data_IF_010611809930
#
_entry.id   IF_010611809930
#
_cell.length_a   1.000
_cell.length_b   1.000
_cell.length_c   1.000
_cell.angle_alpha   90.00
_cell.angle_beta   90.00
_cell.angle_gamma   90.00
#
_symmetry.space_group_name_H-M   'P 1'
#
loop_
_entity.id
_entity.type
_entity.pdbx_description
1 polymer ?
#
# COMPACT_ATOMS: atom_id res chain seq x y z
N UNK A 1 -17.62 -5.26 0.20
CA UNK A 1 -16.28 -4.56 0.70
C UNK A 1 -15.51 -5.83 1.16
N UNK A 2 -16.15 -6.44 2.36
CA UNK A 2 -15.54 -7.25 3.07
C UNK A 2 -14.78 -8.49 2.25
N UNK A 3 -15.68 -8.95 1.37
CA UNK A 3 -15.24 -10.31 0.19
C UNK A 3 -13.92 -9.94 -0.39
N UNK A 4 -14.39 -8.54 -0.65
CA UNK A 4 -12.95 -8.16 -1.65
C UNK A 4 -11.57 -8.61 -0.47
N UNK A 5 -11.59 -7.42 0.47
CA UNK A 5 -10.46 -7.70 1.37
C UNK A 5 -9.74 -9.35 1.51
N UNK A 6 -10.87 -9.96 1.69
CA UNK A 6 -10.65 -11.35 2.13
C UNK A 6 -10.12 -11.86 0.87
N UNK A 7 -10.16 -11.72 -0.48
CA UNK A 7 -10.18 -12.30 -1.42
C UNK A 7 -8.37 -12.01 -1.92
N UNK A 8 -7.60 -10.96 -1.32
CA UNK A 8 -6.36 -10.49 -0.70
C UNK A 8 -5.68 -11.35 -0.12
N UNK A 9 -4.79 -11.90 -0.43
CA UNK A 9 -3.21 -12.42 0.62
C UNK A 9 -3.13 -11.44 1.34
N UNK A 10 -2.51 -11.51 2.96
CA UNK A 10 -2.70 -10.96 3.93
C UNK A 10 -1.44 -9.74 3.67
N UNK A 11 -0.47 -10.62 3.10
CA UNK A 11 1.08 -10.14 3.16
C UNK A 11 1.33 -9.37 1.88
N UNK A 12 0.46 -9.73 1.07
CA UNK A 12 0.00 -8.28 -0.50
C UNK A 12 -0.70 -7.28 0.06
N UNK A 13 -1.71 -7.50 0.85
CA UNK A 13 -2.86 -6.54 1.63
C UNK A 13 -1.26 -5.54 2.66
N UNK A 14 -0.60 -6.01 3.21
CA UNK A 14 -0.39 -5.57 4.18
C UNK A 14 1.00 -4.53 3.29
N UNK A 15 1.29 -5.10 2.52
CA UNK A 15 2.61 -4.77 1.01
C UNK A 15 1.85 -3.64 0.71
N UNK A 16 0.37 -3.17 0.31
CA UNK A 16 0.16 -2.05 0.00
C UNK A 16 -0.11 -0.94 0.66
N UNK A 17 -0.48 -1.22 2.27
CA UNK A 17 -0.73 -0.70 3.37
C UNK A 17 0.68 0.53 3.68
N UNK A 18 1.61 -0.77 3.95
CA UNK A 18 2.88 0.00 4.50
C UNK A 18 3.45 0.22 3.50
N UNK A 19 2.80 0.93 1.89
CA UNK A 19 3.44 0.97 0.97
C UNK A 19 5.36 0.55 0.63
N UNK A 20 5.21 -0.78 0.50
CA UNK A 20 6.90 -1.42 0.29
C UNK A 20 6.37 -2.64 -0.92
N UNK A 21 5.30 -2.41 -1.43
CA UNK A 21 5.01 -3.59 -3.36
C UNK A 21 6.24 -4.15 -3.76
N UNK A 22 6.84 -2.93 -3.83
CA UNK A 22 8.24 -3.28 -5.15
C UNK A 22 9.22 -3.88 -4.36
N UNK A 23 9.58 -3.78 -3.14
CA UNK A 23 10.40 -4.04 -1.87
C UNK A 23 9.99 -6.04 -1.75
N UNK A 24 8.67 -5.89 -1.07
CA UNK A 24 8.67 -7.22 -0.77
C UNK A 24 8.21 -7.89 -1.69
N UNK A 25 7.98 -7.46 -3.02
CA UNK A 25 7.80 -8.32 -3.94
C UNK A 25 9.24 -9.13 -4.81
N UNK A 26 10.16 -8.30 -4.59
CA UNK A 26 11.68 -8.57 -4.94
C UNK A 26 12.11 -9.51 -3.77
N UNK A 27 11.80 -9.32 -2.48
CA UNK A 27 12.10 -9.92 -1.52
C UNK A 27 11.63 -11.20 -1.81
N UNK A 28 10.58 -11.45 -2.39
CA UNK A 28 9.49 -12.51 -2.14
C UNK A 28 8.79 -12.82 -0.56
N UNK A 29 8.45 -11.74 -0.29
CA UNK A 29 8.10 -11.48 1.25
C UNK A 29 6.44 -11.47 1.20
N UNK A 30 5.77 -11.36 -0.30
CA UNK A 30 4.38 -11.00 -0.08
C UNK A 30 4.02 -11.95 -1.12
N UNK A 31 2.96 -12.94 -0.87
CA UNK A 31 2.34 -13.80 -2.57
C UNK A 31 1.54 -12.81 -2.99
N UNK A 32 1.42 -12.56 -4.01
CA UNK A 32 0.76 -11.63 -5.72
C UNK A 32 -0.08 -12.97 -6.42
N UNK A 33 -1.00 -12.66 -7.06
CA UNK A 33 -2.13 -13.04 -7.98
C UNK A 33 -1.21 -12.93 -9.15
N UNK A 34 -1.04 -13.85 -9.64
CA UNK A 34 -0.15 -14.96 -10.67
C UNK A 34 -0.97 -13.67 -11.83
N UNK A 35 0.74 -13.21 -13.00
CA UNK A 35 -0.43 -11.95 -14.11
C UNK A 35 -1.22 -13.62 -14.53
N UNK A 36 -2.51 -13.23 -15.51
CA UNK A 36 -3.13 -13.78 -16.38
C UNK A 36 -2.49 -14.24 -17.45
N UNK A 37 -2.56 -15.71 -17.81
CA UNK A 37 -2.11 -16.42 -19.25
C UNK A 37 -3.25 -16.20 -20.35
N UNK A 38 -2.11 -16.45 -21.43
CA UNK A 38 -2.78 -16.18 -22.79
C UNK A 38 -4.38 -16.71 -23.18
N UNK A 39 -4.46 -17.96 -22.11
CA UNK A 39 -5.89 -18.64 -22.58
C UNK A 39 -6.80 -18.32 -21.62
N UNK A 40 -6.83 -17.70 -20.34
CA UNK A 40 -7.21 -17.16 -19.53
C UNK A 40 -8.30 -16.18 -20.50
N UNK A 41 -7.93 -15.52 -21.37
CA UNK A 41 -8.48 -14.57 -22.58
C UNK A 41 -8.76 -12.99 -22.01
N UNK A 42 -9.66 -12.67 -21.64
CA UNK A 42 -9.30 -10.59 -21.63
C UNK A 42 -10.03 -10.67 -19.53
N UNK A 43 -8.77 -11.17 -18.77
CA UNK A 43 -8.96 -11.34 -17.07
C UNK A 43 -9.13 -9.95 -16.67
N UNK A 44 -10.46 -9.52 -16.19
CA UNK A 44 -10.71 -7.99 -15.62
C UNK A 44 -9.84 -8.08 -14.02
N UNK A 45 -9.38 -7.20 -13.55
CA UNK A 45 -8.65 -6.83 -12.63
C UNK A 45 -7.96 -5.58 -11.98
N UNK A 46 -7.64 -5.69 -10.78
CA UNK A 46 -6.56 -4.42 -10.29
C UNK A 46 -5.42 -5.17 -9.76
N UNK A 47 -4.16 -3.92 -10.60
CA UNK A 47 -3.07 -4.10 -10.19
C UNK A 47 -2.24 -2.86 -9.73
N UNK A 48 -1.16 -2.75 -8.91
CA UNK A 48 -0.80 -1.87 -8.27
C UNK A 48 1.11 -1.89 -8.79
N UNK A 49 1.68 -0.58 -8.97
CA UNK A 49 2.61 -0.42 -9.27
C UNK A 49 3.69 0.23 -8.15
N UNK A 50 5.32 -0.03 -8.57
CA UNK A 50 6.07 0.83 -7.76
C UNK A 50 6.85 0.50 -8.54
N UNK A 51 8.04 1.49 -8.14
CA UNK A 51 9.20 1.48 -8.79
C UNK A 51 10.69 1.29 -7.96
N UNK A 52 11.93 0.79 -8.32
CA UNK A 52 12.40 0.33 -7.86
C UNK A 52 13.65 0.38 -8.86
N UNK A 53 14.96 0.54 -7.66
CA UNK A 53 16.17 0.97 -8.99
C UNK A 53 16.83 -0.67 -9.12
N UNK A 54 17.55 -0.69 -10.26
CA UNK A 54 18.25 -1.56 -11.00
C UNK A 54 19.35 -2.19 -9.88
N UNK A 55 19.60 -3.50 -9.79
CA UNK A 55 20.38 -4.02 -8.62
C UNK A 55 19.94 -3.65 -7.53
N UNK A 56 19.29 -3.04 -6.53
CA UNK A 56 19.16 -2.42 -5.38
C UNK A 56 18.26 -3.19 -4.84
N UNK A 57 18.04 -4.41 -4.84
CA UNK A 57 17.41 -5.05 -3.71
C UNK A 57 16.02 -4.80 -3.78
N UNK A 58 15.46 -4.26 -4.92
CA UNK A 58 13.95 -3.54 -4.80
C UNK A 58 13.57 -2.58 -3.46
N UNK A 59 14.80 -1.97 -3.48
CA UNK A 59 14.23 -0.54 -2.94
C UNK A 59 14.76 0.63 -3.90
N UNK A 60 13.96 1.59 -3.68
CA UNK A 60 13.99 3.37 -4.30
C UNK A 60 15.03 3.90 -4.29
N UNK A 61 15.05 4.96 -4.37
CA UNK A 61 15.96 6.13 -4.45
C UNK A 61 16.55 6.63 -2.52
N UNK A 62 17.85 6.94 -2.76
CA UNK A 62 18.31 7.74 -1.70
C UNK A 62 17.35 9.32 -1.71
N UNK A 63 18.30 9.88 -0.15
CA UNK A 63 17.80 11.41 -0.11
C UNK A 63 18.39 12.07 -1.50
N UNK A 64 19.71 11.94 -1.39
CA UNK A 64 20.38 12.74 -2.52
C UNK A 64 19.89 12.45 -3.95
N UNK A 65 19.72 11.16 -4.09
CA UNK A 65 18.91 10.56 -5.98
C UNK A 65 17.42 11.34 -5.67
N UNK A 66 16.54 11.13 -4.60
CA UNK A 66 15.26 12.04 -4.69
C UNK A 66 15.35 13.71 -4.53
N UNK A 67 16.32 14.41 -4.17
CA UNK A 67 16.40 16.29 -4.50
C UNK A 67 17.01 16.30 -5.59
N UNK A 68 17.39 15.14 -6.51
CA UNK A 68 17.95 15.33 -7.88
C UNK A 68 16.77 15.11 -8.39
N UNK A 69 15.63 14.41 -8.37
CA UNK A 69 14.39 14.11 -8.80
C UNK A 69 13.48 15.14 -8.61
N UNK A 70 13.40 15.81 -7.82
CA UNK A 70 12.63 16.67 -7.04
C UNK A 70 13.39 18.32 -8.49
N UNK A 71 14.29 18.39 -8.02
CA UNK A 71 14.98 19.44 -9.02
C UNK A 71 14.32 19.20 -10.38
N UNK A 72 14.84 17.76 -10.88
CA UNK A 72 14.24 17.74 -12.65
C UNK A 72 12.97 17.87 -12.39
N UNK A 73 11.96 17.62 -11.33
CA UNK A 73 10.42 17.85 -11.86
C UNK A 73 10.13 18.98 -12.07
N UNK A 74 10.90 20.27 -10.88
CA UNK A 74 10.63 21.42 -11.02
C UNK A 74 10.89 22.24 -11.75
N UNK A 75 12.38 21.58 -13.10
CA UNK A 75 12.96 22.42 -13.76
C UNK A 75 11.60 22.21 -14.98
N UNK A 76 11.17 20.46 -15.24
CA UNK A 76 10.51 19.90 -16.35
C UNK A 76 8.82 21.01 -16.31
N UNK A 77 8.47 21.59 -15.01
CA UNK A 77 7.31 22.08 -14.56
C UNK A 77 7.43 23.35 -15.23
N UNK A 78 8.74 23.93 -15.02
CA UNK A 78 9.31 25.55 -15.50
C UNK A 78 9.83 25.33 -16.83
N UNK A 79 10.05 24.89 -17.60
CA UNK A 79 10.13 24.47 -18.62
C UNK A 79 9.00 24.60 -19.51
N UNK A 80 8.03 23.90 -19.59
CA UNK A 80 6.66 23.38 -19.58
C UNK A 80 5.90 24.66 -19.33
N UNK A 81 5.98 25.58 -18.67
CA UNK A 81 5.11 26.71 -18.32
C UNK A 81 6.01 27.53 -19.84
N UNK A 82 6.97 27.77 -19.79
CA UNK A 82 7.58 28.45 -21.01
C UNK A 82 7.00 27.82 -22.27
N UNK A 83 6.85 26.51 -22.24
CA UNK A 83 6.39 25.97 -24.15
C UNK A 83 5.54 26.40 -24.40
N UNK A 84 4.21 26.62 -23.13
CA UNK A 84 3.19 27.11 -23.00
C UNK A 84 2.33 28.44 -23.40
N UNK A 85 3.39 29.44 -22.91
CA UNK A 85 3.30 30.94 -22.93
C UNK A 85 3.67 31.23 -24.30
N UNK A 86 3.16 30.61 -24.96
CA UNK A 86 3.08 31.24 -26.68
C UNK A 86 4.26 32.29 -27.08
N UNK A 87 5.37 32.58 -26.52
CA UNK A 87 6.65 33.14 -26.51
C UNK A 87 7.59 32.09 -27.64
N UNK A 88 8.29 33.07 -28.33
CA UNK A 88 8.95 32.57 -29.42
C UNK A 88 10.33 31.96 -28.83
N UNK A 89 10.87 30.86 -29.10
CA UNK A 89 11.99 30.44 -28.83
C UNK A 89 13.13 31.58 -29.07
N UNK A 90 13.59 32.21 -29.33
CA UNK A 90 14.29 33.20 -29.85
C UNK A 90 14.31 34.17 -28.75
N UNK A 91 13.00 34.42 -28.16
CA UNK A 91 12.92 35.41 -26.79
C UNK A 91 13.70 35.11 -25.85
N UNK A 92 13.55 34.07 -25.77
CA UNK A 92 14.17 33.53 -24.42
C UNK A 92 15.49 33.61 -23.78
N UNK A 93 15.82 33.80 -22.68
CA UNK A 93 17.22 33.63 -22.14
C UNK A 93 17.59 32.52 -22.20
N UNK A 94 19.18 32.99 -21.78
CA UNK A 94 20.37 31.50 -21.98
C UNK A 94 19.54 30.28 -20.68
N UNK A 95 18.61 30.64 -19.63
CA UNK A 95 18.55 30.20 -19.15
C UNK A 95 17.17 28.87 -19.00
N UNK A 96 16.28 30.15 -19.54
CA UNK A 96 15.21 29.63 -19.91
C UNK A 96 15.05 28.55 -21.47
N UNK A 97 16.42 29.00 -22.45
CA UNK A 97 16.41 27.91 -23.29
C UNK A 97 16.74 26.57 -22.58
N UNK A 98 17.22 26.55 -21.65
CA UNK A 98 17.91 25.22 -20.85
C UNK A 98 17.05 24.48 -20.26
N UNK A 99 16.02 25.37 -19.49
CA UNK A 99 14.45 24.73 -18.79
C UNK A 99 13.87 24.47 -19.76
N UNK A 100 13.66 24.86 -21.43
CA UNK A 100 12.87 24.47 -22.43
C UNK A 100 13.57 22.96 -23.02
N UNK A 101 15.02 22.63 -22.99
CA UNK A 101 15.88 21.93 -23.71
C UNK A 101 15.58 21.07 -22.66
N UNK A 102 15.33 21.10 -21.30
CA UNK A 102 15.11 19.81 -20.44
C UNK A 102 13.67 18.98 -20.69
N UNK A 103 12.67 19.97 -20.72
CA UNK A 103 11.75 19.54 -21.34
C UNK A 103 11.72 18.81 -22.45
N UNK A 104 12.46 18.90 -23.53
CA UNK A 104 12.68 17.98 -25.01
C UNK A 104 13.06 16.92 -24.32
N UNK A 105 14.52 17.21 -23.16
CA UNK A 105 15.20 15.74 -23.37
C UNK A 105 14.33 14.66 -22.35
N UNK A 106 13.87 15.06 -21.45
CA UNK A 106 12.49 14.10 -20.83
C UNK A 106 11.71 13.48 -21.70
N UNK A 107 11.50 14.18 -22.51
CA UNK A 107 9.97 13.99 -23.36
C UNK A 107 10.20 12.83 -24.76
N UNK A 108 12.13 13.36 -25.00
CA UNK A 108 12.60 12.39 -25.49
C UNK A 108 12.68 10.73 -24.28
N UNK A 109 13.17 10.75 -23.53
CA UNK A 109 12.93 8.88 -22.84
C UNK A 109 11.97 8.73 -22.99
N UNK A 110 10.83 9.72 -22.91
CA UNK A 110 9.66 8.79 -22.99
C UNK A 110 9.12 8.24 -24.52
N UNK A 111 10.01 8.76 -25.76
CA UNK A 111 9.71 7.82 -26.89
C UNK A 111 9.30 9.06 -27.94
N UNK A 112 8.66 10.46 -27.09
CA UNK A 112 8.07 11.15 -27.97
C UNK A 112 9.18 12.14 -29.42
N UNK A 113 8.27 12.23 -30.22
CA UNK A 113 9.13 12.69 -31.67
C UNK A 113 9.18 14.55 -31.17
N UNK A 114 10.36 14.95 -31.35
CA UNK A 114 10.88 16.40 -30.90
C UNK A 114 10.68 16.86 -32.36
N UNK A 115 10.35 17.76 -32.90
CA UNK A 115 10.42 18.70 -33.76
C UNK A 115 11.85 19.64 -33.86
N UNK A 116 12.85 19.36 -34.63
CA UNK A 116 13.82 20.25 -34.42
C UNK A 116 13.80 21.78 -34.80
N UNK A 117 13.94 22.54 -33.72
CA UNK A 117 13.74 24.02 -34.48
C UNK A 117 12.50 24.64 -33.32
N UNK A 118 11.32 23.72 -33.07
CA UNK A 118 10.47 24.25 -32.32
C UNK A 118 10.12 24.26 -31.49
N UNK A 119 9.55 24.91 -30.28
CA UNK A 119 9.27 24.87 -28.47
C UNK A 119 8.49 23.21 -29.02
N UNK A 120 8.98 22.38 -27.76
CA UNK A 120 8.38 21.62 -27.57
C UNK A 120 6.83 21.70 -27.15
N UNK A 121 5.84 20.45 -27.39
CA UNK A 121 5.00 20.11 -26.73
C UNK A 121 4.60 19.50 -25.33
N UNK A 122 5.31 19.96 -24.20
CA UNK A 122 4.89 18.87 -23.22
C UNK A 122 4.31 17.91 -23.11
N UNK A 123 4.57 16.57 -22.96
CA UNK A 123 3.51 15.40 -22.79
C UNK A 123 2.71 15.07 -22.17
N UNK A 124 3.54 15.41 -20.39
CA UNK A 124 3.03 15.35 -19.40
C UNK A 124 2.33 16.40 -18.55
N UNK A 125 2.43 17.41 -19.21
CA UNK A 125 1.39 18.75 -18.57
C UNK A 125 1.02 19.35 -19.98
N UNK A 126 -0.37 19.10 -20.56
CA UNK A 126 -0.90 19.35 -21.70
C UNK A 126 -2.18 20.63 -21.06
N UNK A 127 -2.61 20.27 -19.35
CA UNK A 127 -4.06 21.41 -19.25
C UNK A 127 -3.17 22.32 -18.02
N UNK A 128 -3.83 23.11 -17.58
CA UNK A 128 -3.43 24.01 -16.09
C UNK A 128 -3.42 22.89 -14.64
N UNK A 129 -4.83 22.30 -14.92
CA UNK A 129 -5.06 21.36 -13.76
C UNK A 129 -3.71 20.15 -13.47
N UNK A 130 -3.48 20.07 -15.16
CA UNK A 130 -1.55 18.76 -14.63
C UNK A 130 -0.72 19.10 -14.02
N UNK A 131 -0.34 20.69 -14.01
CA UNK A 131 0.50 21.50 -13.40
C UNK A 131 0.62 21.18 -11.57
N UNK A 132 -0.81 21.82 -11.12
CA UNK A 132 -1.20 21.49 -9.47
C UNK A 132 -0.61 19.63 -9.14
N UNK A 133 -1.40 18.94 -10.00
CA UNK A 133 -0.86 17.17 -9.83
C UNK A 133 0.41 16.80 -10.19
N UNK A 134 1.26 17.27 -11.00
CA UNK A 134 2.61 17.37 -10.24
C UNK A 134 3.48 18.07 -9.23
N UNK A 135 2.67 18.89 -9.10
CA UNK A 135 3.08 20.06 -7.91
C UNK A 135 2.72 19.01 -6.78
N UNK A 136 1.85 18.39 -6.14
CA UNK A 136 1.55 17.12 -5.71
C UNK A 136 2.75 15.99 -5.54
N UNK A 137 2.71 15.71 -6.53
CA UNK A 137 3.67 14.72 -6.59
C UNK A 137 5.00 15.09 -6.21
N UNK A 138 5.56 16.42 -6.79
CA UNK A 138 6.73 17.33 -5.97
C UNK A 138 6.84 16.94 -4.49
N UNK A 139 5.44 17.55 -3.89
CA UNK A 139 5.69 17.94 -2.25
C UNK A 139 5.73 16.07 -1.92
N UNK A 140 4.95 15.24 -2.56
CA UNK A 140 4.95 13.76 -2.04
C UNK A 140 6.40 13.09 -2.10
N UNK A 141 7.67 13.68 -2.87
CA UNK A 141 8.77 13.14 -2.85
C UNK A 141 9.51 14.75 -1.74
N UNK A 142 9.50 15.83 -1.53
CA UNK A 142 9.73 16.71 -0.32
C UNK A 142 9.75 15.62 0.58
N UNK A 143 8.47 15.20 1.23
CA UNK A 143 8.33 14.91 2.59
C UNK A 143 9.08 13.72 2.34
N UNK A 144 9.75 12.82 1.26
CA UNK A 144 10.79 11.87 1.68
C UNK A 144 12.39 12.19 1.76
N UNK A 145 12.34 13.39 1.71
CA UNK A 145 13.63 14.21 2.11
C UNK A 145 13.96 14.54 3.06
N UNK A 146 13.66 13.85 4.08
CA UNK A 146 14.13 14.49 6.06
C UNK A 146 15.16 14.05 6.17
N UNK A 147 16.12 14.98 6.26
CA UNK A 147 17.54 15.05 6.49
C UNK A 147 17.93 14.45 8.12
N UNK A 148 17.21 15.07 8.66
CA UNK A 148 16.88 14.89 10.01
C UNK A 148 16.98 13.36 10.42
N UNK A 149 16.17 12.34 9.70
CA UNK A 149 16.03 10.88 9.76
C UNK A 149 17.62 10.47 9.17
N UNK A 150 17.55 11.03 7.92
CA UNK A 150 19.15 9.98 7.26
C UNK A 150 19.79 11.36 7.03
N UNK A 151 20.75 12.00 7.95
CA UNK A 151 21.72 12.99 7.94
C UNK A 151 22.95 12.66 6.45
N UNK A 152 23.11 11.52 5.86
CA UNK A 152 23.84 11.03 5.26
C UNK A 152 23.42 11.51 3.72
N UNK A 153 22.22 10.74 3.52
CA UNK A 153 21.14 11.03 2.47
C UNK A 153 21.30 9.48 1.82
N UNK A 154 22.27 9.02 1.96
CA UNK A 154 22.75 7.30 1.41
C UNK A 154 21.79 6.37 1.67
N UNK A 155 21.12 6.68 2.83
CA UNK A 155 20.05 5.16 3.21
C UNK A 155 19.12 5.40 1.79
N UNK A 156 19.17 4.02 1.16
CA UNK A 156 17.60 3.79 0.31
C UNK A 156 16.36 3.53 1.04
N UNK A 157 15.42 4.28 0.42
CA UNK A 157 13.95 3.82 0.65
C UNK A 157 13.28 2.60 0.31
N UNK A 158 12.65 1.70 0.99
CA UNK A 158 12.46 0.84 1.02
C UNK A 158 11.13 1.37 -0.73
N UNK A 159 10.67 1.90 -0.56
CA UNK A 159 9.51 1.76 -2.05
C UNK A 159 9.43 3.53 -2.53
N UNK A 160 8.99 3.30 -3.71
CA UNK A 160 8.60 5.10 -4.39
C UNK A 160 7.02 4.73 -3.58
N UNK A 161 6.75 6.36 -4.44
CA UNK A 161 5.01 6.21 -4.20
C UNK A 161 4.31 5.31 -5.05
N UNK A 162 3.40 4.96 -4.88
CA UNK A 162 2.41 3.59 -5.49
C UNK A 162 1.08 4.36 -6.17
N UNK A 163 1.67 3.39 -7.68
CA UNK A 163 -0.09 3.70 -9.01
C UNK A 163 -0.92 2.25 -8.73
N UNK A 164 -2.08 3.01 -8.92
CA UNK A 164 -3.23 1.91 -8.50
C UNK A 164 -3.61 1.77 -9.85
N UNK A 165 -4.06 0.70 -10.71
CA UNK A 165 -4.78 0.92 -12.08
C UNK A 165 -5.48 -0.16 -12.03
N UNK A 166 -6.61 -0.12 -12.92
CA UNK A 166 -7.53 -1.05 -13.37
C UNK A 166 -7.19 -1.28 -14.74
N UNK A 167 -8.16 -2.07 -15.33
CA UNK A 167 -8.07 -2.86 -16.36
C UNK A 167 -9.05 -4.18 -16.99
N UNK A 168 -8.96 -4.10 -17.73
CA UNK A 168 -10.73 -5.31 -18.22
C UNK A 168 -9.77 -6.44 -18.96
N UNK A 169 -8.50 -6.10 -19.43
CA UNK A 169 -7.63 -7.03 -19.74
C UNK A 169 -5.63 -7.01 -19.15
N UNK A 170 -6.25 -7.19 -17.78
CA UNK A 170 -4.54 -7.32 -17.06
C UNK A 170 -3.58 -7.41 -17.91
N UNK A 171 -3.36 -8.28 -18.78
CA UNK A 171 -2.44 -8.97 -19.41
C UNK A 171 -1.68 -7.85 -20.34
N UNK A 172 -3.14 -7.04 -21.48
CA UNK A 172 -2.63 -6.40 -22.18
C UNK A 172 -2.29 -5.20 -21.59
N UNK A 173 -3.13 -4.89 -20.62
CA UNK A 173 -2.79 -3.78 -20.16
C UNK A 173 -1.15 -3.49 -19.34
N UNK A 174 -1.44 -4.23 -18.54
CA UNK A 174 0.45 -4.57 -17.49
C UNK A 174 1.39 -4.32 -18.90
N UNK A 175 1.30 -5.35 -20.01
CA UNK A 175 2.24 -5.28 -20.86
C UNK A 175 3.13 -3.92 -21.40
N UNK A 176 1.74 -3.39 -21.01
CA UNK A 176 2.55 -1.67 -21.77
C UNK A 176 3.20 -1.35 -20.53
N UNK A 177 3.53 -1.71 -19.64
CA UNK A 177 4.84 -1.10 -18.28
C UNK A 177 5.95 -1.53 -18.72
N UNK A 178 6.05 -2.72 -19.58
CA UNK A 178 7.38 -3.11 -19.83
C UNK A 178 7.99 -2.06 -20.26
N UNK A 179 9.49 -1.67 -19.70
CA UNK A 179 10.75 -1.05 -20.22
C UNK A 179 11.39 -1.53 -21.31
N UNK A 180 11.18 -2.19 -22.26
CA UNK A 180 11.62 -2.73 -23.04
C UNK A 180 12.40 -1.65 -24.52
N UNK A 181 11.34 -0.66 -24.34
CA UNK A 181 11.65 0.04 -25.57
C UNK A 181 11.64 1.31 -25.41
N UNK A 182 12.12 2.49 -26.10
CA UNK A 182 11.68 4.02 -25.79
C UNK A 182 10.45 4.09 -26.26
N UNK A 183 9.58 4.69 -25.74
CA UNK A 183 8.06 4.66 -26.30
C UNK A 183 7.38 3.75 -25.42
N UNK A 184 7.85 3.00 -24.32
CA UNK A 184 7.21 1.84 -23.88
C UNK A 184 5.97 2.14 -22.78
N UNK A 185 6.29 3.55 -22.16
CA UNK A 185 5.19 4.30 -21.47
C UNK A 185 3.90 5.24 -22.04
N UNK A 186 3.62 5.41 -23.53
CA UNK A 186 2.72 6.12 -24.13
C UNK A 186 1.53 5.75 -23.76
N UNK A 187 0.83 6.12 -23.34
CA UNK A 187 -0.40 6.17 -23.25
C UNK A 187 -0.97 5.54 -21.41
N UNK A 188 0.08 5.61 -20.18
CA UNK A 188 0.01 4.90 -19.09
C UNK A 188 -0.12 6.21 -18.52
N UNK A 189 -0.39 6.34 -16.99
CA UNK A 189 -0.38 7.42 -16.16
C UNK A 189 0.83 8.46 -16.22
N UNK A 190 0.13 9.90 -16.58
CA UNK A 190 1.31 10.66 -16.65
C UNK A 190 2.04 11.29 -15.55
N UNK A 191 2.03 10.90 -14.25
CA UNK A 191 2.61 11.54 -12.91
C UNK A 191 3.74 10.48 -12.92
N UNK A 192 3.14 9.50 -12.99
CA UNK A 192 4.10 8.19 -13.21
C UNK A 192 5.49 8.04 -14.40
N UNK A 193 4.44 8.24 -15.71
CA UNK A 193 5.25 8.26 -16.49
C UNK A 193 6.49 9.66 -16.40
N UNK A 194 6.05 10.91 -16.01
CA UNK A 194 6.88 11.81 -16.00
C UNK A 194 8.17 11.66 -15.38
N UNK A 195 8.12 11.08 -14.04
CA UNK A 195 8.72 10.20 -13.15
C UNK A 195 9.78 9.43 -13.84
N UNK A 196 9.20 8.32 -14.40
CA UNK A 196 10.57 7.86 -14.75
C UNK A 196 11.29 7.91 -16.10
N UNK A 197 10.68 9.15 -16.78
CA UNK A 197 11.42 9.70 -17.55
C UNK A 197 12.63 11.08 -17.12
N UNK A 198 12.17 11.62 -16.34
CA UNK A 198 13.33 12.54 -15.54
C UNK A 198 14.20 11.34 -14.94
N UNK A 199 13.83 10.35 -13.89
CA UNK A 199 14.86 9.49 -13.48
C UNK A 199 15.54 9.21 -14.54
N UNK A 200 15.15 8.22 -16.10
CA UNK A 200 16.41 7.97 -16.86
C UNK A 200 16.99 9.06 -17.62
N UNK A 201 16.49 10.95 -17.50
CA UNK A 201 17.16 11.96 -17.82
C UNK A 201 18.08 12.14 -17.33
N UNK A 202 18.37 11.42 -15.84
CA UNK A 202 19.19 11.84 -14.87
C UNK A 202 20.19 10.70 -14.64
N UNK A 203 19.95 9.73 -15.62
CA UNK A 203 20.54 8.24 -15.10
C UNK A 203 20.24 7.39 -13.93
N UNK A 204 19.24 7.70 -13.56
CA UNK A 204 18.66 6.73 -12.14
C UNK A 204 17.92 6.11 -12.64
N UNK A 205 17.68 5.29 -13.97
CA UNK A 205 17.37 4.17 -14.44
C UNK A 205 16.40 3.39 -12.76
N UNK A 206 14.85 3.17 -13.26
CA UNK A 206 13.97 2.25 -12.74
C UNK A 206 13.86 1.01 -13.40
N UNK A 207 13.12 0.00 -12.56
CA UNK A 207 12.37 -1.08 -13.25
C UNK A 207 11.07 -0.60 -12.19
N UNK A 208 9.57 -1.25 -13.16
CA UNK A 208 8.39 -0.59 -12.52
C UNK A 208 8.38 -2.32 -12.18
N UNK A 209 7.67 -2.68 -10.62
CA UNK A 209 7.30 -4.07 -10.45
C UNK A 209 5.59 -3.85 -9.96
N UNK A 210 5.47 -4.45 -11.49
CA UNK A 210 3.74 -4.71 -11.34
C UNK A 210 3.30 -5.94 -10.57
N UNK A 211 1.85 -5.97 -9.67
CA UNK A 211 1.94 -6.90 -8.79
C UNK A 211 0.20 -6.73 -9.12
N UNK A 212 -0.35 -7.80 -9.93
CA UNK A 212 -1.93 -8.04 -9.76
C UNK A 212 -2.06 -8.47 -8.29
N UNK A 213 -3.36 -7.18 -7.96
CA UNK A 213 -3.81 -7.42 -6.12
C UNK A 213 -5.30 -8.20 -6.52
N UNK A 214 -6.15 -7.72 -7.42
CA UNK A 214 -7.01 -8.28 -7.91
C UNK A 214 -7.66 -8.77 -9.02
N UNK A 215 -8.07 -10.32 -9.73
CA UNK A 215 -8.62 -10.60 -10.59
C UNK A 215 -9.98 -10.51 -9.94
N UNK A 216 -11.06 -9.36 -10.81
CA UNK A 216 -12.71 -9.54 -10.78
C UNK A 216 -13.24 -10.08 -11.32
N UNK A 217 -14.71 -10.58 -10.46
CA UNK A 217 -15.23 -11.79 -10.64
C UNK A 217 -16.97 -11.41 -10.95
N UNK A 218 -17.69 -11.81 -10.84
CA UNK A 218 -19.29 -11.23 -11.12
C UNK A 218 -19.54 -10.46 -9.63
N UNK A 219 -19.20 -11.12 -8.67
CA UNK A 219 -19.68 -10.43 -6.98
C UNK A 219 -18.60 -9.07 -7.04
N UNK A 220 -18.18 -8.53 -7.60
CA UNK A 220 -16.81 -7.42 -7.34
C UNK A 220 -16.68 -6.78 -8.55
N UNK A 221 -17.34 -5.65 -8.94
CA UNK A 221 -17.05 -4.29 -9.86
C UNK A 221 -16.04 -3.80 -9.17
N UNK A 222 -15.36 -3.86 -11.12
CA UNK A 222 -13.96 -3.37 -11.30
C UNK A 222 -14.45 -2.00 -10.76
N UNK A 223 -14.92 -1.13 -10.58
CA UNK A 223 -14.48 -0.08 -10.16
C UNK A 223 -14.68 0.67 -8.50
N UNK A 224 -15.61 -0.43 -7.76
CA UNK A 224 -15.26 -1.02 -6.37
C UNK A 224 -14.54 -1.11 -5.61
N UNK A 225 -13.52 -2.24 -7.03
CA UNK A 225 -12.13 -2.23 -6.02
C UNK A 225 -10.82 -1.41 -6.63
N UNK A 226 -10.90 -0.72 -7.70
CA UNK A 226 -10.12 0.25 -7.99
C UNK A 226 -10.08 1.43 -6.97
N UNK A 227 -11.40 1.59 -6.45
CA UNK A 227 -11.46 2.79 -5.39
C UNK A 227 -10.99 2.07 -3.70
N UNK A 228 -11.08 1.13 -3.52
CA UNK A 228 -10.74 0.50 -2.04
C UNK A 228 -9.09 0.58 -2.37
N UNK A 229 -8.93 -0.47 -3.86
CA UNK A 229 -6.90 -0.39 -3.65
C UNK A 229 -6.63 0.74 -3.33
N UNK A 230 -6.86 1.90 -4.39
CA UNK A 230 -6.24 2.95 -4.56
C UNK A 230 -6.44 3.93 -3.13
N UNK A 231 -7.89 3.46 -2.53
CA UNK A 231 -7.71 4.36 -1.12
C UNK A 231 -6.67 3.64 -0.37
N UNK A 232 -6.74 2.24 -0.27
CA UNK A 232 -5.83 1.76 0.81
C UNK A 232 -4.13 1.71 0.81
N UNK A 233 -3.83 1.78 -0.91
CA UNK A 233 -2.59 2.38 -1.19
C UNK A 233 -2.29 4.11 -0.97
N UNK A 234 -2.82 4.97 -0.43
CA UNK A 234 -2.97 5.87 -0.57
C UNK A 234 -2.36 6.54 -1.61
N UNK A 235 -2.48 6.03 -2.78
CA UNK A 235 -2.32 5.91 -4.24
C UNK A 235 -2.04 7.49 -5.02
N UNK A 236 -3.11 8.40 -4.39
CA UNK A 236 -3.49 9.86 -5.18
C UNK A 236 -2.23 10.40 -5.09
N UNK A 237 -1.98 11.49 -5.82
CA UNK A 237 -1.06 12.66 -5.99
C UNK A 237 -1.14 13.31 -5.16
N UNK A 238 -2.17 13.59 -4.32
CA UNK A 238 -2.06 14.50 -2.94
C UNK A 238 -2.17 13.96 -1.80
N UNK A 239 -1.86 12.78 -1.83
CA UNK A 239 -1.58 11.60 -1.03
C UNK A 239 0.14 11.42 -0.91
N UNK A 240 0.15 9.97 -1.65
CA UNK A 240 1.60 9.73 -1.56
C UNK A 240 1.97 8.92 -2.45
N UNK A 241 0.91 9.06 -3.83
CA UNK A 241 1.23 8.02 -4.95
C UNK A 241 0.95 8.80 -6.21
N UNK A 242 0.82 8.04 -7.35
CA UNK A 242 0.60 8.64 -9.00
C UNK A 242 -0.39 8.69 -9.32
N UNK A 243 -1.85 8.44 -8.92
CA UNK A 243 -3.15 8.38 -9.11
C UNK A 243 -3.74 9.65 -9.42
N UNK A 244 -3.90 10.23 -10.36
CA UNK A 244 -4.10 11.63 -10.66
C UNK A 244 -5.68 11.99 -11.29
N UNK A 245 -6.56 10.99 -11.45
CA UNK A 245 -8.23 11.36 -11.60
C UNK A 245 -8.31 10.09 -10.38
N UNK A 246 -9.60 10.45 -10.39
CA UNK A 246 -10.59 9.89 -9.43
C UNK A 246 -10.57 8.53 -9.78
N UNK A 247 -10.83 7.16 -9.04
CA UNK A 247 -10.72 5.95 -8.85
C UNK A 247 -12.00 5.31 -9.33
N UNK A 248 -12.50 4.44 -10.49
CA UNK A 248 -13.88 4.16 -10.14
C UNK A 248 -14.34 4.70 -11.49
N UNK A 249 -13.87 5.59 -12.48
CA UNK A 249 -14.26 6.54 -13.43
C UNK A 249 -14.26 5.89 -14.64
N UNK A 250 -14.19 4.33 -14.64
CA UNK A 250 -14.22 3.76 -16.44
C UNK A 250 -15.59 3.11 -16.28
N UNK A 251 -16.47 3.66 -15.36
CA UNK A 251 -18.07 3.16 -15.13
C UNK A 251 -18.08 1.47 -15.09
N UNK A 252 -19.45 0.65 -14.85
CA UNK A 252 -19.85 -0.72 -14.88
C UNK A 252 -19.37 -1.49 -16.49
N UNK A 253 -19.14 -0.89 -17.25
CA UNK A 253 -18.89 -1.25 -18.84
C UNK A 253 -18.46 -3.46 -18.31
N UNK A 254 -18.99 -4.03 -18.49
CA UNK A 254 -18.84 -5.90 -18.18
C UNK A 254 -17.82 -6.30 -20.02
N UNK A 255 -16.90 -6.49 -20.24
CA UNK A 255 -16.53 -7.39 -21.39
C UNK A 255 -17.37 -7.62 -21.86
N UNK A 256 -18.04 -8.01 -22.86
CA UNK A 256 -18.81 -9.17 -24.09
C UNK A 256 -18.62 -10.36 -24.08
N UNK A 257 -19.30 -11.14 -23.51
CA UNK A 257 -18.13 -12.76 -22.83
C UNK A 257 -17.56 -12.85 -21.53
N UNK A 258 -17.72 -12.16 -20.92
CA UNK A 258 -16.97 -11.81 -19.39
C UNK A 258 -17.66 -13.48 -18.56
N UNK A 259 -18.73 -13.79 -18.63
CA UNK A 259 -19.18 -14.37 -17.79
C UNK A 259 -18.16 -15.81 -17.21
N UNK A 260 -17.81 -16.39 -18.42
CA UNK A 260 -17.20 -17.44 -17.88
C UNK A 260 -15.78 -17.30 -17.75
N UNK A 261 -14.96 -16.00 -18.25
CA UNK A 261 -13.98 -15.94 -17.69
C UNK A 261 -14.13 -14.85 -16.48
N UNK A 262 -15.46 -14.39 -15.53
CA UNK A 262 -15.35 -13.95 -13.74
C UNK A 262 -15.74 -15.18 -13.10
N UNK A 263 -16.49 -16.33 -14.15
CA UNK A 263 -16.52 -17.48 -13.07
C UNK A 263 -15.23 -17.78 -13.09
N UNK A 264 -14.63 -18.01 -13.66
CA UNK A 264 -13.02 -19.18 -13.50
C UNK A 264 -12.15 -17.93 -12.56
N UNK A 265 -12.30 -16.55 -12.43
CA UNK A 265 -11.59 -15.91 -11.48
C UNK A 265 -12.10 -16.10 -10.14
N UNK A 266 -13.72 -16.80 -9.70
CA UNK A 266 -14.06 -16.78 -9.27
C UNK A 266 -13.81 -18.33 -9.04
N UNK A 267 -13.73 -19.45 -9.48
CA UNK A 267 -12.88 -20.65 -8.79
C UNK A 267 -11.43 -20.31 -8.31
N UNK A 268 -10.51 -19.76 -9.27
CA UNK A 268 -9.78 -19.22 -8.63
C UNK A 268 -9.19 -18.69 -7.00
N UNK A 269 -10.17 -18.22 -6.91
CA UNK A 269 -9.75 -17.23 -6.24
C UNK A 269 -10.52 -18.14 -4.39
N UNK A 270 -12.07 -18.91 -4.67
CA UNK A 270 -12.57 -19.70 -3.89
C UNK A 270 -12.78 -21.02 -3.73
N UNK A 271 -11.74 -21.89 -5.14
CA UNK A 271 -11.52 -23.13 -5.05
C UNK A 271 -10.47 -23.61 -5.37
N UNK A 272 -9.11 -22.74 -5.93
CA UNK A 272 -7.82 -22.97 -5.72
C UNK A 272 -7.02 -22.08 -4.78
N UNK A 273 -7.76 -20.94 -4.45
CA UNK A 273 -6.66 -20.23 -3.02
C UNK A 273 -6.80 -20.29 -1.79
N UNK A 274 -6.26 -20.68 -0.97
CA UNK A 274 -6.62 -21.06 0.44
C UNK A 274 -6.72 -19.37 0.63
N UNK A 275 -6.12 -18.25 0.58
CA UNK A 275 -6.10 -17.34 1.02
C UNK A 275 -7.42 -16.59 1.32
N UNK A 276 -9.13 -16.82 0.92
CA UNK A 276 -10.10 -16.59 1.00
C UNK A 276 -10.45 -17.02 2.19
N UNK A 277 -10.45 -18.28 2.25
CA UNK A 277 -10.75 -19.21 3.70
C UNK A 277 -9.61 -19.03 4.43
N UNK A 278 -8.42 -18.46 4.33
CA UNK A 278 -7.33 -18.94 5.78
C UNK A 278 -7.67 -16.94 6.27
N UNK A 279 -8.27 -16.22 5.62
CA UNK A 279 -8.76 -14.99 6.12
C UNK A 279 -9.90 -14.74 6.45
N UNK A 280 -11.09 -15.81 5.79
CA UNK A 280 -12.62 -15.69 6.90
C UNK A 280 -12.33 -16.75 7.67
N UNK A 281 -11.44 -17.96 8.04
CA UNK A 281 -11.50 -18.52 9.54
C UNK A 281 -10.21 -17.52 10.54
N UNK A 282 -9.55 -16.57 9.87
CA UNK A 282 -8.42 -15.93 10.83
C UNK A 282 -9.62 -14.65 10.99
N UNK A 283 -10.44 -13.84 10.37
CA UNK A 283 -11.65 -12.90 11.02
C UNK A 283 -12.31 -13.89 11.76
N UNK A 284 -13.05 -14.94 11.79
CA UNK A 284 -14.08 -15.67 12.42
C UNK A 284 -13.29 -15.78 13.85
N UNK A 285 -12.28 -15.88 14.28
CA UNK A 285 -11.42 -16.33 15.18
C UNK A 285 -11.02 -14.97 16.03
N UNK A 286 -10.87 -14.02 15.24
CA UNK A 286 -10.65 -12.90 15.73
C UNK A 286 -12.11 -12.31 16.76
N UNK A 287 -12.83 -12.41 15.77
CA UNK A 287 -14.35 -12.03 15.98
C UNK A 287 -14.67 -13.30 18.10
N UNK A 288 -14.41 -13.77 17.10
CA UNK A 288 -14.48 -15.24 19.02
C UNK A 288 -13.86 -14.49 19.70
N UNK A 289 -12.16 -14.56 19.82
CA UNK A 289 -11.52 -13.38 20.86
C UNK A 289 -11.99 -12.11 21.16
N UNK A 290 -12.92 -11.56 20.48
CA UNK A 290 -12.90 -9.88 20.83
C UNK A 290 -14.39 -10.51 21.69
N UNK A 291 -14.77 -11.07 21.61
CA UNK A 291 -16.36 -11.53 22.85
C UNK A 291 -16.06 -12.16 23.82
N UNK A 292 -14.85 -12.73 23.29
CA UNK A 292 -14.25 -13.07 25.09
C UNK A 292 -13.68 -12.31 25.84
N UNK A 293 -12.92 -11.20 25.30
CA UNK A 293 -12.56 -10.17 25.72
C UNK A 293 -13.88 -9.24 26.14
N UNK A 294 -14.61 -8.88 25.92
CA UNK A 294 -15.61 -8.00 26.02
C UNK A 294 -16.55 -8.81 27.02
N UNK A 295 -16.68 -10.01 27.58
CA UNK A 295 -16.97 -10.69 28.82
C UNK A 295 -16.20 -10.67 29.96
N UNK A 296 -15.03 -10.21 29.37
CA UNK A 296 -14.06 -9.91 30.45
C UNK A 296 -13.94 -9.12 30.91
N UNK A 297 -13.94 -8.08 30.40
CA UNK A 297 -14.44 -6.49 30.61
C UNK A 297 -15.88 -6.34 31.55
N UNK A 298 -16.81 -6.88 30.38
CA UNK A 298 -18.19 -7.07 31.55
C UNK A 298 -18.03 -7.50 32.93
N UNK A 299 -17.59 -8.29 32.69
CA UNK A 299 -16.71 -9.32 34.34
C UNK A 299 -16.51 -8.36 35.19
N UNK A 300 -15.16 -7.52 35.32
CA UNK A 300 -14.13 -6.66 35.74
C UNK A 300 -15.20 -5.65 36.02
N UNK A 301 -16.10 -4.85 35.24
CA UNK A 301 -17.26 -3.89 35.84
C UNK A 301 -17.64 -3.80 36.33
N UNK A 302 -18.49 -5.56 36.40
CA UNK A 302 -19.66 -5.91 37.51
C UNK A 302 -18.81 -5.78 38.78
N UNK A 303 -17.66 -6.38 39.01
CA UNK A 303 -16.94 -6.95 39.92
C UNK A 303 -16.17 -5.75 40.84
N UNK A 304 -16.04 -4.81 39.94
CA UNK A 304 -15.53 -3.62 40.44
C UNK A 304 -16.88 -2.65 41.03
N UNK A 305 -17.92 -2.69 40.31
CA UNK A 305 -19.22 -2.24 41.01
C UNK A 305 -19.54 -2.73 41.97
N UNK A 306 -19.44 -3.71 41.88
CA UNK A 306 -19.92 -5.10 43.73
C UNK A 306 -18.76 -4.53 44.95
N UNK A 307 -17.08 -4.17 44.63
CA UNK A 307 -16.42 -3.78 45.31
C UNK A 307 -16.87 -2.31 45.66
N UNK A 308 -17.16 -1.20 44.95
CA UNK A 308 -17.67 0.23 45.16
C UNK A 308 -18.95 0.09 45.96
N UNK A 309 -19.43 -0.63 45.72
CA UNK A 309 -20.99 -0.82 46.55
C UNK A 309 -20.83 -1.35 47.82
N UNK A 310 -19.86 -2.10 47.51
CA UNK A 310 -19.29 -3.02 49.41
C UNK A 310 -18.78 -1.86 50.40
N UNK A 311 -17.67 -1.02 49.56
CA UNK A 311 -17.12 0.09 49.93
C UNK A 311 -17.88 1.11 50.85
N UNK A 312 -19.09 1.56 49.90
CA UNK A 312 -20.28 2.54 50.18
C UNK A 312 -20.88 2.14 51.85
N UNK A 313 -21.32 0.99 51.38
CA UNK A 313 -21.57 0.54 52.98
C UNK A 313 -21.28 0.09 54.02
N UNK A 314 -19.64 -0.39 53.92
CA UNK A 314 -18.56 0.00 54.79
C UNK A 314 -18.26 1.02 55.12
N UNK A 315 -18.34 2.00 54.57
CA UNK A 315 -18.25 3.82 54.96
C UNK A 315 -19.37 4.34 55.81
N UNK A 316 -20.83 3.84 55.35
CA UNK A 316 -22.33 4.14 55.51
C UNK A 316 -21.97 3.26 57.15
N UNK A 317 -21.88 2.54 57.49
CA UNK A 317 -22.14 2.10 58.37
C UNK A 317 -21.17 1.78 59.75
N UNK A 318 -19.93 2.54 59.62
CA UNK A 318 -18.76 3.51 60.39
C UNK A 318 -18.95 4.46 60.67
N UNK A 319 -19.88 4.46 61.95
CA UNK A 319 -19.73 5.70 63.17
C UNK A 319 -19.36 5.30 64.33
N UNK A 320 -17.79 5.05 63.71
CA UNK A 320 -16.42 5.29 65.25
C UNK A 320 -15.18 4.26 64.16
N UNK A 321 -14.53 5.56 63.66
CA UNK A 321 -13.32 4.58 63.10
C UNK A 321 -11.98 5.04 63.72
N UNK A 322 -11.92 3.20 64.52
CA UNK A 322 -10.57 2.91 65.12
C UNK A 322 -9.78 2.31 63.82
N UNK A 323 -8.34 2.51 64.58
CA UNK A 323 -7.55 2.19 63.24
C UNK A 323 -7.02 0.40 62.93
N UNK A 324 -7.84 -0.48 63.77
CA UNK A 324 -8.06 -2.03 63.26
C UNK A 324 -8.84 -2.34 61.99
N UNK A 325 -10.23 -1.39 61.85
CA UNK A 325 -10.74 -1.24 60.27
C UNK A 325 -9.71 -1.07 59.07
N UNK A 326 -9.08 -0.19 59.03
CA UNK A 326 -8.34 0.28 58.23
C UNK A 326 -7.03 -0.93 57.88
N UNK A 327 -6.57 -1.41 58.99
CA UNK A 327 -5.74 -2.33 57.87
C UNK A 327 -5.98 -3.31 58.19
N UNK A 328 -7.05 -4.32 58.29
CA UNK A 328 -8.10 -4.82 58.07
C UNK A 328 -8.66 -4.99 56.36
N UNK A 329 -8.77 -4.06 56.16
CA UNK A 329 -9.09 -3.74 54.57
C UNK A 329 -7.86 -3.29 54.01
N UNK A 330 -6.65 -3.09 54.39
CA UNK A 330 -5.15 -2.65 53.93
C UNK A 330 -5.01 -4.62 53.46
N UNK A 331 -5.13 -4.99 54.34
CA UNK A 331 -5.13 -6.72 54.07
C UNK A 331 -5.93 -6.89 53.04
N UNK A 332 -6.81 -6.41 53.06
CA UNK A 332 -8.10 -7.20 52.39
C UNK A 332 -7.47 -6.87 50.58
N UNK A 333 -7.09 -5.54 50.70
CA UNK A 333 -7.11 -5.40 49.42
C UNK A 333 -5.44 -5.78 48.95
N UNK A 334 -4.75 -5.87 49.73
CA UNK A 334 -3.50 -6.73 49.14
C UNK A 334 -3.52 -8.35 48.76
N UNK A 335 -4.11 -8.84 49.83
CA UNK A 335 -4.23 -10.22 49.38
C UNK A 335 -5.06 -10.47 48.38
N UNK A 336 -6.01 -9.54 47.74
CA UNK A 336 -7.11 -9.65 46.42
C UNK A 336 -5.94 -8.98 45.00
N UNK A 337 -4.89 -8.17 45.55
CA UNK A 337 -3.95 -7.96 44.38
C UNK A 337 -3.11 -8.80 44.07
N UNK A 338 -2.93 -9.66 45.08
CA UNK A 338 -1.61 -11.15 45.00
C UNK A 338 -2.60 -11.77 44.41
N UNK A 339 -4.02 -11.97 44.28
CA UNK A 339 -4.78 -12.80 43.67
C UNK A 339 -4.63 -12.84 42.30
N UNK A 340 -5.37 -11.75 41.95
CA UNK A 340 -5.23 -10.81 40.96
C UNK A 340 -3.92 -11.23 39.96
N UNK A 341 -2.80 -10.71 40.39
CA UNK A 341 -1.26 -10.90 39.96
C UNK A 341 -0.81 -12.49 39.65
N UNK A 342 -1.43 -13.62 40.45
CA UNK A 342 -1.36 -14.80 40.23
C UNK A 342 -2.18 -15.27 38.77
N UNK A 343 -3.58 -14.31 38.76
CA UNK A 343 -4.42 -15.09 37.82
C UNK A 343 -3.49 -14.56 36.59
N UNK A 344 -3.26 -12.88 36.53
CA UNK A 344 -2.38 -12.49 35.25
C UNK A 344 -1.50 -13.20 35.22
N UNK A 345 -0.70 -14.05 35.78
CA UNK A 345 0.80 -15.07 35.52
C UNK A 345 0.00 -15.57 35.35
N UNK A 346 -1.20 -17.15 35.59
CA UNK A 346 -2.11 -17.73 34.66
C UNK A 346 -2.27 -17.72 33.47
N UNK A 347 -2.87 -16.59 32.77
CA UNK A 347 -3.30 -16.39 31.86
C UNK A 347 -1.28 -15.85 30.62
N UNK A 348 -1.11 -15.48 31.21
CA UNK A 348 0.50 -15.45 30.30
C UNK A 348 1.12 -16.25 30.49
N UNK A 349 1.17 -17.45 31.02
CA UNK A 349 1.14 -18.45 30.96
C UNK A 349 0.62 -19.61 29.70
N UNK A 350 -0.72 -19.51 29.89
CA UNK A 350 -1.59 -19.84 29.13
C UNK A 350 -1.51 -19.72 27.65
N UNK A 351 -1.29 -18.30 27.64
CA UNK A 351 -0.84 -17.57 26.31
C UNK A 351 0.50 -17.99 25.81
N UNK A 352 1.36 -18.09 26.13
CA UNK A 352 2.65 -18.64 25.88
C UNK A 352 2.93 -20.12 25.34
N UNK A 353 1.61 -20.94 26.07
CA UNK A 353 1.47 -21.93 25.79
C UNK A 353 0.42 -22.30 24.38
N UNK A 354 -0.16 -21.71 24.45
CA UNK A 354 -1.00 -21.39 22.85
C UNK A 354 -0.06 -20.67 21.82
N UNK A 355 0.83 -20.09 22.08
CA UNK A 355 1.66 -19.13 21.36
C UNK A 355 2.70 -20.91 20.78
N UNK A 356 3.30 -21.48 21.51
CA UNK A 356 3.91 -22.88 21.45
C UNK A 356 3.25 -23.62 20.29
N UNK A 357 1.77 -23.78 20.83
CA UNK A 357 1.40 -24.68 20.41
C UNK A 357 0.83 -24.53 18.65
N UNK A 358 0.94 -23.16 18.29
CA UNK A 358 0.66 -22.83 17.21
C UNK A 358 1.84 -22.61 16.57
N UNK A 359 3.26 -22.82 17.33
CA UNK A 359 4.54 -22.56 16.30
C UNK A 359 4.62 -24.41 16.23
N UNK A 360 4.26 -25.11 17.22
CA UNK A 360 4.63 -26.68 16.51
C UNK A 360 3.94 -27.41 15.57
N UNK A 361 2.66 -26.54 15.18
CA UNK A 361 1.67 -26.94 14.65
C UNK A 361 1.87 -26.35 13.33
N UNK A 362 2.63 -25.16 13.26
CA UNK A 362 3.24 -24.91 11.77
C UNK A 362 4.14 -25.67 11.69
N UNK A 363 5.21 -25.67 12.38
CA UNK A 363 6.54 -26.84 11.92
C UNK A 363 5.72 -28.03 12.01
N UNK A 364 5.19 -28.96 12.07
CA UNK A 364 4.13 -30.33 11.61
C UNK A 364 3.89 -29.88 10.46
N UNK A 365 3.12 -28.69 9.63
CA UNK A 365 2.43 -28.55 8.80
C UNK A 365 3.66 -28.10 7.66
N UNK A 366 5.27 -27.76 7.90
CA UNK A 366 6.37 -27.70 7.57
C UNK A 366 7.11 -28.88 6.93
N UNK A 367 7.07 -29.88 8.12
CA UNK A 367 7.66 -31.27 7.90
C UNK A 367 7.19 -32.05 7.61
N UNK A 368 4.85 -31.99 6.97
CA UNK A 368 4.46 -33.14 6.23
C UNK A 368 4.92 -32.74 4.82
N UNK A 369 4.81 -31.71 4.68
CA UNK A 369 5.94 -31.38 2.96
C UNK A 369 6.94 -31.52 2.09
N UNK A 370 7.78 -32.49 3.35
CA UNK A 370 9.14 -33.06 3.13
C UNK A 370 9.27 -34.81 2.58
N UNK A 371 8.47 -35.25 3.67
CA UNK A 371 8.02 -36.77 3.48
C UNK A 371 7.05 -37.50 2.63
N UNK A 372 6.29 -36.43 1.94
CA UNK A 372 5.00 -37.20 0.80
C UNK A 372 6.29 -37.15 -0.60
N UNK A 373 6.95 -36.98 -0.82
CA UNK A 373 7.75 -37.43 -2.01
C UNK A 373 9.08 -37.96 -1.55
N UNK A 374 8.34 -39.79 -1.48
CA UNK A 374 9.43 -40.76 -2.02
C UNK A 374 8.48 -41.74 -2.69
#
# INVERSE_FOLDING_TARGET
>A
MVFLLHSIDRTALQAIVSGTVAYTASAKQSKWLQMPVEAEGKVPGIYVIGLRRSLKNGKFLNIIETERLIDGLRRYVKGARLCRSNQAQDSLNSADKELVKWVSTVDWQGGYNLRPGSMPSPQSIQSDGEFSKIEGVISSFERRCDRQLDPTGKVRQLQSPLYVGCSVDLRERTSKYKLHSRGGLLNVNKPLCLVVNILSALDLNVELSIQVVVRTWEGIPLPVAERLITTVACSFVYQHGFNAVEAGGTGFSRPAGASHVLEKSAELLFGHQDTMKENLEATAAEINERAEFLDTLDYIDNKTEGLIKEADKLVANGSDYQGDTFQSLEKAMIAKKEELQEQIEKLDRRRKQKELLVRLTQLRLGQRTVDDTE
#
